data_IF_173860082312
#
_entry.id   IF_173860082312
#
_cell.length_a   1.000
_cell.length_b   1.000
_cell.length_c   1.000
_cell.angle_alpha   90.00
_cell.angle_beta   90.00
_cell.angle_gamma   90.00
#
_symmetry.space_group_name_H-M   'P 1'
#
loop_
_entity.id
_entity.type
_entity.pdbx_description
1 polymer ?
#
# COMPACT_ATOMS: atom_id res chain seq x y z
N UNK A 1 22.65 -7.02 -3.55
CA UNK A 1 21.69 -6.36 -2.80
C UNK A 1 21.59 -5.24 -2.32
N UNK A 2 22.68 -4.84 -1.85
CA UNK A 2 23.46 -3.10 -1.30
C UNK A 2 23.13 -2.28 -2.68
N UNK A 3 23.69 -2.84 -3.79
CA UNK A 3 23.54 -1.69 -4.74
C UNK A 3 21.85 -1.32 -5.24
N UNK A 4 20.86 -2.53 -4.96
CA UNK A 4 19.23 -2.41 -5.42
C UNK A 4 18.76 -1.18 -4.15
N UNK A 5 19.45 -1.09 -2.97
CA UNK A 5 19.05 -0.14 -2.30
C UNK A 5 19.55 0.92 -2.40
N UNK A 6 20.61 1.11 -2.97
CA UNK A 6 21.43 2.92 -2.95
C UNK A 6 20.63 3.24 -4.57
N UNK A 7 19.91 2.37 -5.49
CA UNK A 7 19.19 2.63 -6.40
C UNK A 7 17.69 3.56 -6.01
N UNK A 8 17.52 2.69 -5.11
CA UNK A 8 15.67 3.33 -4.23
C UNK A 8 16.39 4.64 -3.06
N UNK A 9 17.79 4.89 -3.00
CA UNK A 9 18.39 5.77 -2.26
C UNK A 9 18.03 5.44 -0.61
N UNK A 10 17.84 3.82 -0.32
CA UNK A 10 17.04 2.97 1.12
C UNK A 10 19.19 2.87 1.38
N UNK A 11 18.71 2.46 2.92
CA UNK A 11 19.80 1.50 3.43
C UNK A 11 19.71 0.06 3.11
N UNK A 12 20.55 -0.71 3.58
CA UNK A 12 20.14 -2.31 3.52
C UNK A 12 19.16 -2.57 4.64
N UNK A 13 18.37 -3.10 4.54
CA UNK A 13 17.12 -3.89 5.39
C UNK A 13 15.99 -2.99 5.96
N UNK A 14 15.64 -1.59 4.86
CA UNK A 14 15.01 -0.91 4.85
C UNK A 14 13.69 -1.59 4.65
N UNK A 15 12.54 -1.66 5.58
CA UNK A 15 11.31 -1.62 5.28
C UNK A 15 10.58 -2.30 4.33
N UNK A 16 9.52 -2.96 3.98
CA UNK A 16 9.06 -3.31 2.75
C UNK A 16 7.85 -2.10 2.45
N UNK A 17 7.57 -0.87 3.20
CA UNK A 17 7.24 0.08 3.04
C UNK A 17 7.86 1.53 2.59
N UNK A 18 9.09 1.30 3.16
CA UNK A 18 10.10 2.51 2.80
C UNK A 18 10.56 2.04 1.24
N UNK A 19 10.62 0.81 1.02
CA UNK A 19 10.65 0.11 -0.15
C UNK A 19 9.88 0.48 -1.36
N UNK A 20 8.78 0.56 -0.90
CA UNK A 20 7.15 0.94 -1.88
C UNK A 20 7.58 2.43 -1.82
N UNK A 21 7.41 3.39 -0.79
CA UNK A 21 7.55 4.85 -0.72
C UNK A 21 9.00 5.35 -1.56
N UNK A 22 10.39 4.51 -1.25
CA UNK A 22 11.38 5.29 -2.16
C UNK A 22 11.15 4.54 -3.99
N UNK A 23 10.29 3.77 -4.20
CA UNK A 23 10.28 3.57 -5.28
C UNK A 23 9.07 4.35 -6.10
N UNK A 24 7.84 4.78 -5.68
CA UNK A 24 6.83 6.14 -5.77
C UNK A 24 7.89 6.77 -6.12
N UNK A 25 8.43 7.57 -4.95
CA UNK A 25 9.00 9.01 -5.18
C UNK A 25 10.11 8.75 -6.20
N UNK A 26 11.06 7.94 -6.46
CA UNK A 26 12.13 7.58 -7.56
C UNK A 26 11.46 7.94 -8.79
N UNK A 27 10.49 6.64 -9.13
CA UNK A 27 9.25 6.87 -10.16
C UNK A 27 9.09 7.85 -10.52
N UNK A 28 8.22 9.10 -9.76
CA UNK A 28 7.96 10.26 -9.83
C UNK A 28 9.21 10.96 -10.11
N UNK A 29 10.43 11.16 -10.03
CA UNK A 29 11.44 12.08 -10.32
C UNK A 29 12.09 11.65 -11.79
N UNK A 30 11.90 10.26 -12.29
CA UNK A 30 12.59 9.60 -13.24
C UNK A 30 11.56 9.47 -14.37
N UNK A 31 10.38 9.39 -14.12
CA UNK A 31 9.32 8.61 -15.10
C UNK A 31 9.47 9.47 -16.69
N UNK A 32 10.03 8.57 -17.61
CA UNK A 32 10.33 8.69 -19.10
C UNK A 32 9.29 10.09 -19.50
N UNK A 33 8.81 10.47 -19.17
CA UNK A 33 7.78 11.62 -19.72
C UNK A 33 7.60 12.59 -19.02
N UNK A 34 8.57 12.53 -17.78
CA UNK A 34 9.25 14.15 -17.68
C UNK A 34 9.93 14.81 -18.11
N UNK A 35 11.02 14.29 -19.06
CA UNK A 35 11.80 14.54 -20.10
C UNK A 35 11.38 15.24 -20.92
N UNK A 36 11.79 16.27 -21.78
CA UNK A 36 11.13 16.42 -23.55
C UNK A 36 11.88 15.74 -24.50
N UNK A 37 10.94 14.89 -25.04
CA UNK A 37 11.23 14.39 -26.18
C UNK A 37 12.58 14.79 -27.54
N UNK A 38 12.46 15.89 -27.67
CA UNK A 38 13.59 16.83 -28.20
C UNK A 38 15.03 16.76 -27.62
N UNK A 39 15.14 16.04 -26.44
CA UNK A 39 16.12 15.51 -25.83
C UNK A 39 16.61 14.30 -25.79
N UNK A 40 16.62 13.85 -26.43
CA UNK A 40 17.19 12.01 -26.81
C UNK A 40 17.53 11.30 -25.99
N UNK A 41 19.03 11.86 -25.28
CA UNK A 41 20.00 11.66 -24.31
C UNK A 41 19.16 11.82 -22.69
N UNK A 42 18.42 12.67 -23.11
CA UNK A 42 17.54 12.78 -21.17
C UNK A 42 16.44 11.66 -21.23
N UNK A 43 16.10 11.91 -22.52
CA UNK A 43 15.20 10.41 -22.41
C UNK A 43 15.12 8.81 -22.35
N UNK A 44 16.68 8.95 -22.91
CA UNK A 44 16.93 7.32 -22.74
C UNK A 44 17.63 6.85 -21.68
N UNK A 45 18.51 8.43 -20.89
CA UNK A 45 18.51 8.33 -19.25
C UNK A 45 17.52 8.32 -18.07
N UNK A 46 16.25 8.66 -18.62
CA UNK A 46 15.28 8.42 -17.86
C UNK A 46 14.29 7.05 -17.93
N UNK A 47 14.39 6.77 -19.16
CA UNK A 47 13.95 5.45 -19.62
C UNK A 47 15.39 4.39 -18.48
N UNK A 48 16.49 4.58 -18.78
CA UNK A 48 17.29 3.77 -17.97
C UNK A 48 17.18 3.85 -16.23
N UNK A 49 17.36 4.91 -16.19
CA UNK A 49 16.77 5.14 -14.27
C UNK A 49 15.72 4.56 -14.27
N UNK A 50 14.93 4.75 -14.93
CA UNK A 50 13.13 4.26 -14.52
C UNK A 50 13.56 2.70 -14.72
N UNK A 51 13.96 1.67 -15.56
CA UNK A 51 14.03 0.73 -15.22
C UNK A 51 15.09 0.20 -13.91
N UNK A 52 16.04 0.62 -14.07
CA UNK A 52 16.76 0.48 -12.93
C UNK A 52 15.78 0.25 -11.64
N UNK A 53 15.45 1.95 -11.48
CA UNK A 53 14.30 2.07 -10.04
C UNK A 53 13.49 1.00 -10.07
N UNK A 54 13.01 0.50 -11.11
CA UNK A 54 11.75 -0.43 -10.62
C UNK A 54 12.20 -1.94 -10.63
N UNK A 55 13.65 -2.90 -11.35
CA UNK A 55 14.00 -3.16 -11.43
C UNK A 55 14.81 -3.39 -9.70
N UNK A 56 15.35 -2.64 -9.04
CA UNK A 56 15.67 -2.55 -7.35
C UNK A 56 14.52 -2.85 -6.94
N UNK A 57 13.27 -2.51 -6.98
CA UNK A 57 12.43 -2.70 -6.50
C UNK A 57 11.52 -3.91 -6.43
N UNK A 58 11.92 -4.20 -7.78
CA UNK A 58 11.45 -5.71 -7.89
C UNK A 58 12.09 -7.03 -6.64
N UNK A 59 13.28 -6.45 -6.76
CA UNK A 59 14.69 -7.66 -6.45
C UNK A 59 14.17 -7.34 -5.01
N UNK A 60 14.13 -5.86 -4.10
CA UNK A 60 14.08 -5.74 -3.14
C UNK A 60 12.55 -6.52 -2.44
N UNK A 61 11.51 -6.37 -3.17
CA UNK A 61 10.19 -6.64 -2.57
C UNK A 61 10.48 -8.32 -2.68
N UNK A 62 10.70 -8.65 -3.64
CA UNK A 62 10.87 -10.18 -3.85
C UNK A 62 11.63 -10.88 -2.75
N UNK A 63 12.53 -10.35 -2.06
CA UNK A 63 13.71 -11.01 -1.03
C UNK A 63 12.62 -11.13 0.23
N UNK A 64 11.46 -9.68 0.57
CA UNK A 64 10.94 -9.43 1.42
C UNK A 64 9.40 -10.45 1.36
N UNK A 65 9.22 -11.17 0.03
CA UNK A 65 8.63 -11.86 0.09
C UNK A 65 9.08 -13.62 0.86
N UNK A 66 10.31 -13.72 0.08
CA UNK A 66 10.53 -14.86 0.75
C UNK A 66 11.50 -15.18 2.00
N UNK A 67 11.73 -13.82 2.57
CA UNK A 67 12.01 -14.14 4.14
C UNK A 67 10.91 -14.42 4.82
N UNK A 68 9.31 -13.80 4.77
CA UNK A 68 8.66 -14.10 5.71
C UNK A 68 7.82 -15.61 5.49
N UNK A 69 8.38 -16.20 4.48
CA UNK A 69 7.73 -17.83 4.92
C UNK A 69 9.04 -18.42 5.96
N UNK A 70 9.91 -17.81 6.15
CA UNK A 70 11.12 -18.37 7.26
C UNK A 70 10.62 -18.26 8.95
N UNK A 71 9.93 -17.11 8.66
CA UNK A 71 9.98 -16.78 10.01
C UNK A 71 8.38 -16.62 10.82
N UNK A 72 7.58 -17.37 9.84
CA UNK A 72 5.76 -17.16 10.42
C UNK A 72 5.92 -18.56 11.15
N UNK A 73 7.05 -19.15 11.68
CA UNK A 73 6.96 -19.92 13.14
C UNK A 73 7.47 -20.21 14.30
N UNK A 74 7.04 -18.84 14.64
CA UNK A 74 7.83 -18.53 16.44
C UNK A 74 7.25 -16.99 16.87
N UNK A 75 5.41 -17.15 16.67
CA UNK A 75 4.75 -16.31 18.04
C UNK A 75 5.02 -17.20 19.29
N UNK A 76 5.55 -16.53 20.15
CA UNK A 76 5.37 -16.77 21.92
C UNK A 76 4.78 -15.79 22.31
N UNK A 77 3.62 -15.55 22.95
CA UNK A 77 3.63 -15.17 24.05
C UNK A 77 3.91 -13.37 24.46
N UNK A 78 3.09 -12.44 25.37
CA UNK A 78 2.79 -12.72 26.41
C UNK A 78 1.33 -11.81 26.61
N UNK A 79 0.17 -13.31 27.28
CA UNK A 79 -1.23 -12.61 28.12
C UNK A 79 -0.93 -12.72 29.28
N UNK A 80 -1.47 -11.07 29.74
CA UNK A 80 -1.17 -10.44 31.01
C UNK A 80 -2.69 -11.04 31.56
N UNK A 81 -2.92 -11.85 32.86
CA UNK A 81 -3.77 -11.95 33.45
C UNK A 81 -4.04 -10.79 34.18
N UNK A 82 -5.23 -9.96 34.00
CA UNK A 82 -5.59 -9.51 35.88
C UNK A 82 -6.35 -10.25 36.53
N UNK A 83 -6.47 -10.50 38.25
CA UNK A 83 -7.03 -10.92 38.78
C UNK A 83 -8.70 -10.11 39.44
N UNK A 84 -9.51 -10.86 39.74
CA UNK A 84 -10.85 -10.53 40.01
C UNK A 84 -10.57 -9.82 41.28
N UNK A 85 -10.89 -8.68 41.50
CA UNK A 85 -11.65 -8.38 43.21
C UNK A 85 -13.30 -8.33 42.91
N UNK A 86 -13.74 -8.60 43.82
CA UNK A 86 -14.88 -9.00 44.20
C UNK A 86 -15.07 -7.18 45.10
N UNK A 87 -16.12 -5.88 45.64
CA UNK A 87 -17.00 -5.95 46.23
C UNK A 87 -18.13 -5.04 45.27
N UNK A 88 -19.50 -4.85 45.89
CA UNK A 88 -20.82 -4.22 45.50
C UNK A 88 -21.02 -2.93 46.11
N UNK A 89 -21.65 -2.00 44.74
CA UNK A 89 -23.09 -1.19 45.38
C UNK A 89 -22.63 0.25 45.53
N UNK A 90 -23.32 1.13 44.14
CA UNK A 90 -23.75 2.04 43.89
C UNK A 90 -24.12 2.99 44.88
N UNK A 91 -25.05 4.49 44.46
CA UNK A 91 -24.97 5.57 43.62
C UNK A 91 -24.36 6.69 44.19
N UNK A 92 -24.67 7.86 43.09
CA UNK A 92 -25.45 8.14 41.81
C UNK A 92 -25.01 9.39 40.98
N UNK A 93 -25.34 9.45 39.91
CA UNK A 93 -25.96 10.34 38.52
C UNK A 93 -24.34 11.30 38.12
N UNK A 94 -24.27 11.07 36.65
CA UNK A 94 -24.08 12.38 35.60
C UNK A 94 -24.32 11.53 34.05
N UNK A 95 -24.65 12.21 32.95
CA UNK A 95 -25.76 11.80 32.36
C UNK A 95 -24.21 10.87 31.37
N UNK A 96 -25.54 9.90 30.64
CA UNK A 96 -25.07 8.71 29.77
C UNK A 96 -24.76 9.55 28.46
N UNK A 97 -23.50 10.05 28.22
CA UNK A 97 -22.89 9.81 26.61
C UNK A 97 -22.93 8.79 26.32
N UNK A 98 -24.05 8.24 25.51
CA UNK A 98 -24.00 6.85 24.87
C UNK A 98 -22.86 6.61 24.13
N UNK A 99 -22.44 5.75 24.43
CA UNK A 99 -20.85 5.33 23.51
C UNK A 99 -21.97 4.58 22.43
N UNK A 100 -21.30 4.67 21.34
CA UNK A 100 -22.15 4.04 20.10
C UNK A 100 -21.75 2.10 20.49
N UNK A 101 -23.30 1.53 20.77
CA UNK A 101 -23.38 0.38 20.60
C UNK A 101 -22.21 -0.57 19.71
N UNK A 102 -21.41 -1.27 20.23
CA UNK A 102 -20.67 -1.79 19.06
C UNK A 102 -21.27 -2.96 18.51
N UNK A 103 -21.50 -2.93 17.18
CA UNK A 103 -21.90 -3.93 15.98
C UNK A 103 -21.29 -5.27 16.13
N UNK A 104 -22.08 -6.42 16.73
CA UNK A 104 -20.82 -7.50 16.51
C UNK A 104 -20.42 -7.92 15.39
N UNK A 105 -19.08 -8.34 15.30
CA UNK A 105 -18.13 -8.19 14.06
C UNK A 105 -18.04 -7.02 13.05
N UNK A 106 -18.33 -5.51 13.91
CA UNK A 106 -17.87 -4.12 13.55
C UNK A 106 -16.75 -3.67 14.78
N UNK A 107 -15.34 -3.19 14.64
CA UNK A 107 -15.09 -2.64 15.54
C UNK A 107 -13.99 -1.31 14.75
N UNK A 108 -14.14 0.08 16.01
CA UNK A 108 -13.37 1.47 15.25
C UNK A 108 -11.96 0.45 16.44
N UNK A 109 -10.91 0.87 15.81
CA UNK A 109 -9.68 0.69 16.40
C UNK A 109 -8.70 2.15 16.03
N UNK A 110 -7.93 2.34 17.06
CA UNK A 110 -7.25 3.49 17.11
C UNK A 110 -5.65 2.49 17.99
N UNK A 111 -4.92 2.66 16.90
CA UNK A 111 -3.42 2.40 17.21
C UNK A 111 -2.38 3.69 18.19
N UNK A 112 -1.34 2.97 18.85
CA UNK A 112 -0.51 4.04 19.25
C UNK A 112 -0.29 5.15 18.69
N UNK A 113 0.39 4.42 17.63
CA UNK A 113 0.94 5.28 16.34
C UNK A 113 0.13 6.07 15.17
N UNK A 114 -0.90 5.95 16.10
CA UNK A 114 -2.10 7.10 15.52
C UNK A 114 -2.64 6.69 14.45
N UNK A 115 -2.66 5.55 13.76
CA UNK A 115 -3.46 4.33 12.88
C UNK A 115 -4.73 4.45 13.31
N UNK A 116 -5.73 4.01 12.30
CA UNK A 116 -7.42 3.89 12.75
C UNK A 116 -7.91 3.12 11.52
N UNK A 117 -9.02 2.64 12.06
CA UNK A 117 -9.36 1.41 11.24
C UNK A 117 -11.02 1.50 11.79
N UNK A 118 -11.96 1.31 11.08
CA UNK A 118 -13.40 1.38 11.53
C UNK A 118 -14.22 0.10 10.48
N UNK A 119 -14.43 -0.80 10.40
CA UNK A 119 -15.07 -1.87 9.74
C UNK A 119 -15.12 -3.39 10.70
N UNK A 120 -15.46 -4.24 9.53
CA UNK A 120 -15.87 -5.40 9.88
C UNK A 120 -14.44 -6.34 10.17
N UNK A 121 -14.73 -7.31 11.80
CA UNK A 121 -13.85 -8.18 11.83
C UNK A 121 -14.03 -8.94 12.30
N UNK A 122 -12.99 -10.46 12.41
CA UNK A 122 -12.80 -11.83 12.52
C UNK A 122 -11.61 -11.96 13.30
N UNK A 123 -12.53 -13.00 14.44
CA UNK A 123 -11.11 -13.29 15.89
C UNK A 123 -10.24 -11.92 15.51
N UNK A 124 -10.40 -11.02 16.10
CA UNK A 124 -9.96 -9.56 16.49
C UNK A 124 -9.16 -8.82 15.37
N UNK A 125 -9.17 -9.59 13.92
CA UNK A 125 -8.38 -9.20 12.88
C UNK A 125 -9.17 -8.25 12.30
N UNK A 126 -8.49 -7.35 11.39
CA UNK A 126 -10.11 -6.44 10.25
C UNK A 126 -9.94 -7.71 9.42
N UNK A 127 -11.22 -8.00 8.77
CA UNK A 127 -11.95 -8.82 7.95
C UNK A 127 -12.72 -8.31 7.28
N UNK A 128 -13.16 -8.84 5.86
CA UNK A 128 -14.94 -7.90 5.24
C UNK A 128 -14.08 -6.20 4.47
N UNK A 129 -15.50 -5.75 4.85
CA UNK A 129 -15.21 -4.32 4.37
C UNK A 129 -14.73 -3.42 5.32
N UNK A 130 -14.00 -2.59 5.32
CA UNK A 130 -13.23 -1.12 6.00
C UNK A 130 -12.69 -0.23 5.98
N UNK A 131 -12.13 0.52 6.51
CA UNK A 131 -11.33 1.81 6.33
C UNK A 131 -10.44 1.52 7.27
N UNK A 132 -9.10 1.72 6.63
CA UNK A 132 -7.85 1.96 7.55
C UNK A 132 -7.37 3.53 6.88
N UNK A 133 -7.14 4.48 7.94
CA UNK A 133 -6.43 5.37 8.07
C UNK A 133 -5.05 5.21 8.78
N UNK A 134 -4.33 5.66 7.77
CA UNK A 134 -2.67 5.63 8.53
C UNK A 134 -2.55 7.15 9.05
N UNK A 135 -1.73 7.15 10.22
CA UNK A 135 -1.15 8.32 10.82
C UNK A 135 -0.47 8.70 9.89
N UNK A 136 0.40 7.49 8.41
CA UNK A 136 1.29 8.54 7.98
C UNK A 136 0.62 8.68 6.50
N UNK A 137 -0.81 9.31 6.67
CA UNK A 137 -1.68 10.47 5.68
C UNK A 137 -2.21 9.21 4.49
N UNK A 138 -2.30 8.29 4.24
CA UNK A 138 -2.88 6.84 3.33
C UNK A 138 -4.23 6.90 4.08
N UNK A 139 -5.10 6.28 3.10
CA UNK A 139 -6.63 6.27 3.41
C UNK A 139 -6.96 5.06 2.67
N UNK A 140 -6.60 3.68 3.07
CA UNK A 140 -7.54 2.33 2.44
C UNK A 140 -9.15 2.14 2.60
N UNK A 141 -10.05 2.33 1.77
CA UNK A 141 -11.32 1.60 1.78
C UNK A 141 -11.60 0.71 1.10
N UNK A 142 -11.93 -0.55 1.53
CA UNK A 142 -12.26 -1.56 0.57
C UNK A 142 -11.89 -3.09 1.39
N UNK A 143 -11.62 -3.97 0.94
CA UNK A 143 -11.84 -5.66 1.96
C UNK A 143 -10.20 -5.70 2.03
N UNK A 144 -11.09 -6.67 3.10
CA UNK A 144 -9.55 -6.76 4.03
C UNK A 144 -9.72 -8.18 4.70
N UNK A 145 -8.77 -8.87 4.17
CA UNK A 145 -8.44 -10.41 5.12
C UNK A 145 -7.02 -10.76 5.80
N UNK A 146 -7.51 -11.11 7.25
CA UNK A 146 -6.35 -11.32 7.94
C UNK A 146 -5.68 -9.92 8.80
N UNK A 147 -6.16 -8.53 8.39
CA UNK A 147 -5.69 -7.69 8.91
C UNK A 147 -4.83 -6.79 7.83
N UNK A 148 -4.78 -7.03 6.49
CA UNK A 148 -4.77 -6.65 4.94
C UNK A 148 -5.65 -6.62 3.91
N UNK A 149 -4.93 -5.30 3.48
CA UNK A 149 -5.99 -5.59 2.03
C UNK A 149 -5.79 -6.36 1.22
N UNK A 150 -7.40 -6.90 0.29
CA UNK A 150 -7.35 -7.61 -0.04
C UNK A 150 -8.85 -7.81 -1.01
N UNK A 151 -8.79 -7.85 -1.57
CA UNK A 151 -10.25 -8.08 -3.45
C UNK A 151 -10.38 -6.73 -3.76
N UNK A 152 -11.12 -5.98 -3.63
CA UNK A 152 -11.55 -4.35 -4.33
C UNK A 152 -11.80 -3.83 -3.36
N UNK A 153 -10.74 -2.50 -3.61
CA UNK A 153 -10.56 -1.63 -2.51
C UNK A 153 -10.50 -0.21 -3.57
N UNK A 154 -9.94 1.07 -2.93
CA UNK A 154 -9.68 2.24 -3.24
C UNK A 154 -8.62 2.76 -2.05
N UNK A 155 -7.21 3.15 -2.20
CA UNK A 155 -6.04 3.63 -2.11
C UNK A 155 -6.11 4.90 -2.27
N UNK A 156 -6.01 5.62 -1.57
CA UNK A 156 -6.03 7.38 -1.08
C UNK A 156 -4.28 7.79 -0.38
N UNK A 157 -3.35 8.00 -1.05
CA UNK A 157 -2.54 8.67 -0.73
C UNK A 157 -2.45 10.21 -0.11
N UNK A 158 -1.80 10.80 0.60
CA UNK A 158 -1.58 12.18 1.12
C UNK A 158 -1.16 13.19 -0.18
N UNK A 159 -0.44 12.45 -1.00
CA UNK A 159 0.14 13.34 -1.83
C UNK A 159 -0.44 13.16 -3.38
N UNK A 160 -2.01 13.09 -2.88
CA UNK A 160 -3.00 13.01 -4.33
C UNK A 160 -2.83 11.59 -4.71
N UNK A 161 -1.77 11.09 -5.29
CA UNK A 161 -1.96 9.72 -5.68
C UNK A 161 -3.44 8.94 -5.43
N UNK A 162 -4.40 8.21 -5.99
CA UNK A 162 -4.55 7.21 -5.79
C UNK A 162 -5.29 6.06 -6.65
N UNK A 163 -5.73 5.11 -6.10
CA UNK A 163 -5.70 3.61 -6.44
C UNK A 163 -7.31 3.15 -6.80
N UNK A 164 -8.01 2.82 -7.71
CA UNK A 164 -9.16 1.70 -7.58
C UNK A 164 -8.80 0.94 -8.44
N UNK A 165 -9.01 -0.79 -7.36
CA UNK A 165 -8.92 -2.08 -8.02
C UNK A 165 -8.82 -2.92 -7.41
N UNK A 166 -8.13 -4.23 -7.86
CA UNK A 166 -7.69 -5.63 -6.73
C UNK A 166 -6.62 -5.06 -6.02
N UNK A 167 -6.33 -5.95 -5.07
CA UNK A 167 -5.78 -5.80 -3.59
C UNK A 167 -5.42 -7.67 -3.36
N UNK A 168 -4.34 -7.89 -3.00
CA UNK A 168 -3.73 -9.56 -2.34
C UNK A 168 -2.57 -9.13 -1.61
N UNK A 169 -2.57 -8.89 0.21
CA UNK A 169 -1.62 -9.39 0.78
C UNK A 169 -1.21 -7.57 0.73
N UNK A 170 -1.99 -6.65 1.14
CA UNK A 170 -1.34 -5.39 0.58
C UNK A 170 -0.40 -4.65 -0.64
N UNK A 171 -0.68 -5.38 -1.47
CA UNK A 171 -0.65 -5.41 -3.03
C UNK A 171 -1.67 -5.12 -4.09
N UNK A 172 -1.38 -4.02 -4.69
CA UNK A 172 -1.96 -3.47 -5.94
C UNK A 172 -1.71 -4.95 -6.75
N UNK A 173 -2.85 -5.80 -7.37
CA UNK A 173 -2.92 -7.02 -7.93
C UNK A 173 -3.79 -6.86 -9.01
N UNK A 174 -4.25 -7.99 -9.72
CA UNK A 174 -5.46 -7.86 -11.15
C UNK A 174 -5.91 -6.56 -12.05
N UNK A 175 -6.81 -6.14 -12.42
CA UNK A 175 -7.34 -5.31 -12.75
C UNK A 175 -7.63 -3.50 -12.35
N UNK A 176 -7.17 -2.47 -12.63
CA UNK A 176 -6.97 -1.33 -11.53
C UNK A 176 -6.76 -0.07 -12.46
N UNK A 177 -6.95 1.35 -11.86
CA UNK A 177 -6.89 2.18 -12.60
C UNK A 177 -6.22 2.95 -11.12
N UNK A 178 -4.54 3.25 -11.39
CA UNK A 178 -4.32 4.32 -11.15
C UNK A 178 -4.19 5.95 -11.41
N UNK A 179 -4.54 6.83 -10.24
CA UNK A 179 -4.12 8.52 -10.42
C UNK A 179 -2.83 8.63 -9.99
N UNK A 180 -2.14 9.72 -10.69
CA UNK A 180 -1.00 9.91 -10.41
C UNK A 180 -1.66 11.91 -9.96
N UNK A 181 -1.16 12.23 -8.14
CA UNK A 181 -0.97 13.38 -8.36
C UNK A 181 -0.86 14.63 -9.72
N UNK A 182 0.22 14.62 -10.45
CA UNK A 182 0.74 15.06 -11.44
C UNK A 182 -0.16 15.05 -12.56
N UNK A 183 -1.53 14.23 -12.93
CA UNK A 183 -2.46 14.13 -13.61
C UNK A 183 -2.32 12.96 -14.23
N UNK A 184 -1.35 12.43 -14.34
CA UNK A 184 -1.08 11.05 -15.18
C UNK A 184 -2.17 9.84 -14.38
N UNK A 185 -2.15 8.82 -15.19
CA UNK A 185 -3.68 7.91 -15.03
C UNK A 185 -3.07 6.51 -16.03
N UNK A 186 -3.06 5.32 -14.80
CA UNK A 186 -2.80 4.29 -16.19
C UNK A 186 -3.88 3.75 -15.19
N UNK A 187 -4.72 2.49 -16.67
CA UNK A 187 -5.18 1.44 -16.07
C UNK A 187 -5.02 0.05 -17.33
N UNK A 188 -5.37 -0.82 -16.28
CA UNK A 188 -4.42 -2.10 -16.28
C UNK A 188 -4.36 -3.01 -16.01
N UNK A 189 -3.76 -3.87 -15.92
CA UNK A 189 -3.37 -5.54 -14.81
C UNK A 189 -2.00 -4.58 -14.12
N UNK A 190 -2.61 -5.17 -12.58
CA UNK A 190 -1.18 -4.58 -11.58
C UNK A 190 -0.94 -6.07 -11.57
N UNK A 191 0.43 -6.50 -11.06
CA UNK A 191 0.76 -7.93 -10.35
C UNK A 191 2.04 -7.31 -9.25
N UNK A 192 1.84 -7.37 -7.78
CA UNK A 192 2.93 -6.74 -6.61
C UNK A 192 3.22 -5.31 -6.95
N UNK A 193 2.01 -4.19 -6.95
CA UNK A 193 2.07 -3.02 -6.99
C UNK A 193 2.48 -2.53 -8.30
N UNK A 194 2.97 -3.52 -9.12
CA UNK A 194 3.50 -2.87 -10.70
C UNK A 194 2.42 -2.85 -11.44
N UNK A 195 2.26 -1.71 -12.76
CA UNK A 195 2.03 -2.11 -13.99
C UNK A 195 2.15 -3.17 -14.79
N UNK A 196 1.50 -4.89 -14.49
CA UNK A 196 1.64 -5.98 -15.78
C UNK A 196 0.66 -6.06 -16.40
N UNK A 197 1.05 -6.82 -17.31
CA UNK A 197 -0.17 -7.36 -18.66
C UNK A 197 -0.49 -6.22 -19.65
N UNK A 198 -2.19 -6.33 -20.17
CA UNK A 198 -2.28 -4.81 -20.84
C UNK A 198 -2.79 -3.88 -19.97
N UNK A 199 -2.40 -3.11 -20.77
CA UNK A 199 -2.86 -1.72 -19.98
C UNK A 199 -2.55 -0.35 -21.08
N UNK A 200 -2.71 0.56 -20.13
CA UNK A 200 -3.15 2.00 -21.12
C UNK A 200 -2.91 2.70 -20.00
N UNK A 201 -1.03 3.55 -20.30
CA UNK A 201 -1.18 4.68 -19.77
C UNK A 201 -1.24 6.36 -20.05
N UNK A 202 -1.62 7.06 -19.67
CA UNK A 202 -2.57 8.45 -20.60
C UNK A 202 -1.57 9.69 -19.88
N UNK A 203 -0.95 10.31 -20.31
CA UNK A 203 0.10 11.25 -19.45
C UNK A 203 -0.75 12.61 -19.23
N UNK A 204 -1.45 13.31 -18.63
CA UNK A 204 -1.63 14.83 -18.71
C UNK A 204 -1.36 15.87 -19.80
N UNK A 205 -0.05 15.63 -20.33
CA UNK A 205 -0.34 15.82 -21.60
C UNK A 205 -0.62 15.59 -22.96
N UNK A 206 -1.68 14.05 -22.69
CA UNK A 206 -2.16 13.95 -23.63
C UNK A 206 -1.45 12.71 -24.51
N UNK A 207 -0.14 12.23 -23.94
CA UNK A 207 0.18 11.31 -24.62
C UNK A 207 -0.48 9.83 -24.41
N UNK A 208 -0.46 8.60 -25.35
CA UNK A 208 -1.37 7.58 -24.71
C UNK A 208 -0.11 6.54 -25.35
N UNK A 209 0.68 5.70 -24.28
CA UNK A 209 1.03 4.54 -24.30
C UNK A 209 0.27 3.37 -23.56
N UNK A 210 -0.05 2.32 -24.94
CA UNK A 210 -0.53 1.38 -24.84
C UNK A 210 -0.45 0.39 -25.22
N UNK A 211 -0.55 -0.73 -24.47
CA UNK A 211 0.19 -2.47 -24.61
C UNK A 211 0.45 -3.49 -23.76
N UNK A 212 1.19 -4.12 -23.84
CA UNK A 212 2.13 -4.77 -23.07
C UNK A 212 3.01 -4.29 -21.85
N UNK A 213 2.24 -4.72 -20.43
CA UNK A 213 2.96 -4.26 -19.38
C UNK A 213 3.73 -4.93 -18.75
N UNK A 214 5.47 -5.34 -18.51
CA UNK A 214 6.15 -6.01 -17.37
C UNK A 214 7.17 -5.62 -16.69
N UNK A 215 6.79 -5.42 -15.56
CA UNK A 215 6.74 -4.57 -14.32
C UNK A 215 7.30 -3.61 -15.00
N UNK A 216 6.44 -2.92 -13.97
CA UNK A 216 5.69 -1.59 -14.34
C UNK A 216 6.57 -0.50 -16.28
N UNK A 217 7.01 -1.60 -16.50
CA UNK A 217 7.37 -0.89 -18.16
C UNK A 217 6.68 -1.55 -19.24
N UNK A 218 6.55 -0.54 -20.37
CA UNK A 218 6.10 -0.87 -21.57
C UNK A 218 6.47 -1.54 -21.98
N UNK A 219 6.45 -2.74 -22.90
CA UNK A 219 7.27 -3.79 -23.66
C UNK A 219 6.93 -4.12 -25.32
N UNK A 220 5.46 -3.86 -25.28
CA UNK A 220 4.68 -3.87 -26.72
C UNK A 220 3.69 -3.24 -27.26
#
# INVERSE_FOLDING_TARGET
MEQYFEILKLKPGASIEDVKRAYKAQVKVWHPDRFPSESPQLQKKAHEMFQKITAAYKKISDSHTTQKFSEASGWKGKSTRYTRASRKSTPPSEPHSQEPESVPGFATRVWPNGDKYEGQVFQDQMHGRGIFTSSQGYVYTGEFKYGKPHGLGKLVYDNGDHYEGGFINDMLHGKGKYHYANGDRYQGDFQNDLPHGQGVYILVNGNIYSGLWENGGLVS
#
